data_IF_868384922024
#
_entry.id   IF_868384922024
#
_cell.length_a   1.000
_cell.length_b   1.000
_cell.length_c   1.000
_cell.angle_alpha   90.00
_cell.angle_beta   90.00
_cell.angle_gamma   90.00
#
_symmetry.space_group_name_H-M   'P 1'
#
loop_
_entity.id
_entity.type
_entity.pdbx_description
1 polymer ?
#
# COMPACT_ATOMS: atom_id res chain seq x y z
N UNK A 1 30.62 11.15 -15.54
CA UNK A 1 30.20 10.63 -14.48
C UNK A 1 29.51 12.12 -14.03
N UNK A 2 30.57 13.15 -13.51
CA UNK A 2 30.20 14.16 -12.98
C UNK A 2 28.42 14.67 -12.94
N UNK A 3 27.73 14.70 -14.38
CA UNK A 3 26.80 14.82 -14.42
C UNK A 3 25.66 13.78 -14.27
N UNK A 4 26.14 12.69 -13.99
CA UNK A 4 24.97 11.60 -13.58
C UNK A 4 25.41 11.64 -12.05
N UNK A 5 25.98 12.07 -11.53
CA UNK A 5 25.87 12.22 -10.08
C UNK A 5 25.26 13.49 -9.12
N UNK A 6 25.16 14.48 -10.26
CA UNK A 6 24.43 15.27 -10.32
C UNK A 6 23.24 15.35 -10.01
N UNK A 7 22.61 14.47 -11.17
CA UNK A 7 21.48 14.13 -11.46
C UNK A 7 20.51 13.14 -10.82
N UNK A 8 21.77 12.43 -10.28
CA UNK A 8 21.07 11.51 -8.75
C UNK A 8 21.28 12.54 -7.37
N UNK A 9 21.87 13.29 -7.25
CA UNK A 9 21.55 14.09 -5.91
C UNK A 9 20.57 15.04 -6.51
N UNK A 10 19.71 15.85 -7.44
CA UNK A 10 19.12 15.96 -7.46
C UNK A 10 17.25 15.56 -7.40
N UNK A 11 17.63 14.22 -8.17
CA UNK A 11 16.47 13.38 -7.92
C UNK A 11 16.45 13.19 -6.31
N UNK A 12 17.22 12.57 -5.56
CA UNK A 12 17.17 12.92 -4.38
C UNK A 12 16.57 13.88 -3.31
N UNK A 13 17.23 14.86 -4.03
CA UNK A 13 16.65 16.27 -3.15
C UNK A 13 14.77 16.86 -3.23
N UNK A 14 14.16 16.55 -5.04
CA UNK A 14 13.69 16.65 -5.19
C UNK A 14 12.61 15.61 -4.30
N UNK A 15 12.90 14.44 -4.30
CA UNK A 15 12.33 13.22 -3.84
C UNK A 15 11.76 13.70 -2.00
N UNK A 16 12.90 14.34 -1.51
CA UNK A 16 13.03 14.62 -0.29
C UNK A 16 12.40 15.85 0.01
N UNK A 17 11.98 17.12 -1.17
CA UNK A 17 11.28 18.02 -0.96
C UNK A 17 9.53 17.57 -1.16
N UNK A 18 9.85 16.73 -1.80
CA UNK A 18 8.14 15.87 -2.42
C UNK A 18 7.78 15.53 -0.73
N UNK A 19 8.26 14.46 -0.10
CA UNK A 19 8.04 13.70 1.03
C UNK A 19 7.63 15.10 2.55
N UNK A 20 8.50 16.02 2.51
CA UNK A 20 8.91 17.06 3.41
C UNK A 20 7.23 17.83 2.80
N UNK A 21 6.77 18.51 2.03
CA UNK A 21 6.04 18.94 1.50
C UNK A 21 4.73 18.04 1.68
N UNK A 22 4.72 17.31 1.54
CA UNK A 22 3.44 15.82 1.86
C UNK A 22 3.72 15.89 3.39
N UNK A 23 4.19 15.85 4.49
CA UNK A 23 4.20 15.74 5.35
C UNK A 23 3.88 17.14 6.47
N UNK A 24 4.54 18.22 5.80
CA UNK A 24 3.83 19.38 5.81
C UNK A 24 2.53 20.03 5.81
N UNK A 25 1.93 19.47 4.79
CA UNK A 25 0.29 19.89 4.48
C UNK A 25 -0.54 18.93 4.90
N UNK A 26 -0.12 17.83 5.09
CA UNK A 26 -0.88 16.69 6.41
C UNK A 26 -0.98 17.01 7.66
N UNK A 27 0.44 17.83 8.29
CA UNK A 27 -0.27 18.49 9.90
C UNK A 27 -1.22 19.13 9.50
N UNK A 28 -2.02 19.55 8.07
CA UNK A 28 -3.25 20.77 8.10
C UNK A 28 -4.33 19.70 9.16
N UNK A 29 -4.62 18.47 9.17
CA UNK A 29 -5.87 17.48 9.18
C UNK A 29 -4.39 17.28 10.75
N UNK A 30 -3.79 16.78 10.55
CA UNK A 30 -2.76 15.56 11.83
C UNK A 30 -2.49 16.53 13.06
N UNK A 31 -2.35 17.73 12.57
CA UNK A 31 -1.45 18.81 13.60
C UNK A 31 -2.11 18.97 15.08
N UNK A 32 -3.54 18.82 14.53
CA UNK A 32 -4.82 19.54 15.71
C UNK A 32 -4.47 18.27 16.90
N UNK A 33 -4.48 16.87 16.34
CA UNK A 33 -4.46 15.73 16.94
C UNK A 33 -2.97 15.27 17.87
N UNK A 34 -1.97 15.88 17.41
CA UNK A 34 -0.48 15.40 17.43
C UNK A 34 -0.45 15.52 18.93
N UNK A 35 -1.11 16.28 19.92
CA UNK A 35 -1.07 16.55 21.54
C UNK A 35 -1.52 14.95 21.86
N UNK A 36 -2.48 13.67 21.07
CA UNK A 36 -3.24 12.94 21.92
C UNK A 36 -2.38 11.74 20.82
N UNK A 37 -1.07 11.71 20.76
CA UNK A 37 -0.56 10.83 19.81
C UNK A 37 -0.46 9.41 20.69
N UNK A 38 -0.55 9.65 21.98
CA UNK A 38 -0.59 8.06 22.64
C UNK A 38 -1.56 7.69 23.03
N UNK A 39 -2.82 7.94 22.35
CA UNK A 39 -4.60 7.17 22.61
C UNK A 39 -5.11 7.21 21.18
N UNK A 40 -5.96 6.51 20.98
CA UNK A 40 -6.62 6.26 20.15
C UNK A 40 -7.56 7.34 19.27
N UNK A 41 -6.41 7.37 18.07
CA UNK A 41 -7.42 8.48 17.08
C UNK A 41 -8.72 8.35 16.59
N UNK A 42 -9.32 6.60 16.59
CA UNK A 42 -10.32 6.91 15.87
C UNK A 42 -11.24 5.11 16.39
N UNK A 43 -12.21 4.48 15.62
CA UNK A 43 -12.89 3.55 16.27
C UNK A 43 -13.06 2.62 15.06
N UNK A 44 -13.71 1.68 14.68
CA UNK A 44 -13.78 0.60 13.99
C UNK A 44 -12.56 -0.24 13.73
N UNK A 45 -11.87 -0.73 12.49
CA UNK A 45 -10.78 -1.11 11.77
C UNK A 45 -9.94 -0.17 12.92
N UNK A 46 -9.42 0.60 13.08
CA UNK A 46 -8.50 1.59 13.59
C UNK A 46 -8.25 0.43 14.93
N UNK A 47 -9.54 1.03 15.85
CA UNK A 47 -9.12 -0.54 17.35
C UNK A 47 -8.38 -1.37 17.00
N UNK A 48 -9.01 -2.19 15.70
CA UNK A 48 -8.67 -3.49 15.71
C UNK A 48 -6.88 -3.71 15.44
N UNK A 49 -6.45 -2.70 14.75
CA UNK A 49 -4.88 -2.54 14.24
C UNK A 49 -4.40 -1.82 15.13
N UNK A 50 -4.81 -1.20 16.36
CA UNK A 50 -4.01 -0.73 17.45
C UNK A 50 -3.77 -2.26 18.33
N UNK A 51 -4.93 -3.36 18.49
CA UNK A 51 -4.50 -4.54 19.02
C UNK A 51 -3.43 -5.19 18.23
N UNK A 52 -3.47 -5.19 17.06
CA UNK A 52 -2.88 -6.22 16.22
C UNK A 52 -1.39 -5.95 16.06
N UNK A 53 -1.07 -4.57 16.52
CA UNK A 53 0.28 -4.02 17.06
C UNK A 53 0.78 -4.30 18.48
N UNK A 54 -0.20 -4.33 19.41
CA UNK A 54 0.16 -4.74 20.78
C UNK A 54 0.29 -6.31 20.70
N UNK A 55 -0.37 -7.33 19.55
CA UNK A 55 -0.16 -8.76 20.07
C UNK A 55 0.66 -8.98 18.77
N UNK A 56 1.39 -8.17 17.96
CA UNK A 56 2.41 -8.81 17.15
C UNK A 56 3.58 -9.70 17.65
N UNK A 57 3.95 -10.77 16.54
CA UNK A 57 5.15 -11.37 17.36
C UNK A 57 5.97 -11.72 15.45
N UNK A 58 6.13 -10.63 15.31
CA UNK A 58 7.11 -10.29 13.85
C UNK A 58 6.07 -11.18 12.33
N UNK A 59 5.53 -12.37 12.30
CA UNK A 59 5.09 -13.07 11.56
C UNK A 59 3.47 -13.68 11.86
N UNK A 60 3.33 -13.75 13.06
CA UNK A 60 2.20 -14.17 13.78
C UNK A 60 1.99 -13.50 14.84
N UNK A 61 0.51 -13.64 15.61
CA UNK A 61 -0.29 -12.64 16.62
C UNK A 61 -0.27 -13.64 17.69
N UNK A 62 0.44 -13.26 19.10
CA UNK A 62 0.02 -13.75 20.45
C UNK A 62 -2.00 -14.08 20.13
N UNK A 63 -2.72 -15.19 21.11
CA UNK A 63 -3.60 -14.94 21.66
C UNK A 63 -3.79 -14.22 23.25
N UNK A 64 -4.94 -13.74 23.29
CA UNK A 64 -5.03 -13.19 24.54
C UNK A 64 -6.02 -13.14 25.08
N UNK A 65 -6.45 -13.36 26.07
CA UNK A 65 -7.87 -13.21 27.13
C UNK A 65 -8.23 -11.68 27.61
N UNK A 66 -7.18 -10.85 27.33
CA UNK A 66 -7.74 -9.21 27.20
C UNK A 66 -8.89 -9.19 26.30
N UNK A 67 -8.81 -9.45 25.01
CA UNK A 67 -9.66 -9.24 23.86
C UNK A 67 -11.06 -10.17 23.75
N UNK A 68 -11.58 -10.11 22.78
CA UNK A 68 -12.66 -10.82 22.69
C UNK A 68 -13.31 -11.83 23.40
N UNK A 69 -14.08 -11.36 24.59
CA UNK A 69 -14.45 -11.44 25.98
C UNK A 69 -16.03 -12.51 25.16
N UNK A 70 -16.26 -13.53 26.06
CA UNK A 70 -15.85 -14.31 26.72
C UNK A 70 -14.87 -15.57 26.54
N UNK A 71 -14.41 -15.25 25.17
CA UNK A 71 -13.41 -16.49 24.85
C UNK A 71 -11.86 -16.22 24.66
N UNK A 72 -11.59 -14.72 24.47
CA UNK A 72 -10.40 -14.48 24.21
C UNK A 72 -10.29 -14.21 22.58
N UNK A 73 -9.28 -14.00 22.26
CA UNK A 73 -8.97 -13.42 20.47
C UNK A 73 -7.86 -13.80 20.23
N UNK A 74 -7.91 -14.58 18.86
CA UNK A 74 -6.36 -14.98 18.36
C UNK A 74 -6.95 -14.22 16.92
N UNK A 75 -6.18 -13.65 16.84
CA UNK A 75 -6.08 -12.97 15.10
C UNK A 75 -5.06 -13.33 14.48
N UNK A 76 -4.41 -14.63 14.59
CA UNK A 76 -3.96 -15.40 13.66
C UNK A 76 -5.51 -16.14 12.41
N UNK A 77 -6.48 -16.40 13.23
CA UNK A 77 -7.84 -17.01 12.09
C UNK A 77 -7.95 -15.65 11.09
N UNK A 78 -7.55 -14.74 10.86
CA UNK A 78 -7.66 -13.08 9.84
C UNK A 78 -6.84 -13.36 9.10
N UNK A 79 -6.70 -13.78 7.67
CA UNK A 79 -5.82 -13.93 7.33
C UNK A 79 -4.84 -12.43 6.57
N UNK A 80 -4.05 -12.00 7.45
CA UNK A 80 -3.42 -10.59 7.39
C UNK A 80 -1.59 -10.40 6.71
N UNK A 81 -1.51 -9.83 5.52
CA UNK A 81 -0.20 -9.41 5.33
C UNK A 81 0.89 -9.11 5.80
N UNK A 82 -0.02 -7.89 6.55
CA UNK A 82 0.25 -6.18 6.31
C UNK A 82 1.66 -6.49 7.98
N UNK A 83 2.52 -7.31 7.21
CA UNK A 83 3.58 -7.65 8.28
C UNK A 83 4.62 -6.38 8.15
N UNK A 84 4.40 -5.02 7.27
CA UNK A 84 5.73 -4.59 7.54
C UNK A 84 5.13 -2.69 8.18
N UNK A 85 3.60 -3.00 8.22
CA UNK A 85 2.75 -1.81 9.14
C UNK A 85 3.40 -3.01 10.49
N UNK A 86 2.52 -3.44 11.03
CA UNK A 86 3.00 -3.88 11.92
C UNK A 86 4.03 -3.87 12.64
N UNK A 87 5.19 -4.22 12.07
CA UNK A 87 6.12 -4.80 12.36
C UNK A 87 6.83 -3.17 12.54
N UNK A 88 6.63 -2.27 11.85
CA UNK A 88 6.68 -0.84 11.84
C UNK A 88 6.40 -0.13 13.66
N UNK A 89 4.96 -0.22 13.32
CA UNK A 89 4.05 -0.16 14.61
C UNK A 89 4.75 -0.41 15.95
N UNK A 90 4.55 -1.97 15.75
CA UNK A 90 5.29 -2.52 17.17
C UNK A 90 6.86 -2.20 17.49
N UNK A 91 7.42 -1.76 16.52
CA UNK A 91 8.99 -1.30 17.16
C UNK A 91 8.99 -0.13 17.15
N UNK A 92 8.10 0.89 16.83
CA UNK A 92 7.43 2.38 17.35
C UNK A 92 7.24 2.08 18.68
N UNK A 93 5.93 0.86 19.04
CA UNK A 93 5.41 1.36 20.34
C UNK A 93 6.32 0.32 21.14
N UNK A 94 7.10 -0.52 20.96
CA UNK A 94 7.93 -1.10 22.38
C UNK A 94 8.43 0.03 22.98
N UNK A 95 9.27 1.04 22.11
CA UNK A 95 10.02 2.16 22.60
C UNK A 95 9.03 3.34 23.36
N UNK A 96 7.97 3.20 22.82
CA UNK A 96 6.64 4.25 23.47
C UNK A 96 6.30 3.65 24.40
N UNK A 97 6.63 2.36 24.50
CA UNK A 97 5.31 2.15 25.72
C UNK A 97 3.77 1.52 25.54
N UNK A 98 3.34 1.88 24.19
CA UNK A 98 1.74 1.99 24.35
C UNK A 98 2.03 1.42 22.39
N UNK A 99 0.67 0.71 22.17
CA UNK A 99 0.63 0.49 20.72
C UNK A 99 -0.15 2.07 19.83
N UNK A 100 -0.77 2.97 20.35
CA UNK A 100 -1.39 3.87 20.33
C UNK A 100 0.21 4.81 18.98
N UNK A 101 1.19 4.87 20.19
CA UNK A 101 2.09 5.53 19.31
C UNK A 101 2.42 5.37 18.32
N UNK A 102 2.85 3.92 18.53
CA UNK A 102 3.45 3.25 17.38
C UNK A 102 2.71 3.11 15.87
N UNK A 103 1.24 3.22 16.16
CA UNK A 103 0.41 3.28 15.00
C UNK A 103 -0.01 4.34 14.52
N UNK A 104 0.02 5.44 15.50
CA UNK A 104 -0.12 6.93 15.02
C UNK A 104 1.26 7.72 14.34
N UNK A 105 2.17 6.96 14.68
CA UNK A 105 3.24 7.43 13.99
C UNK A 105 3.64 6.68 12.63
N UNK A 106 3.14 5.52 12.63
CA UNK A 106 2.74 4.82 11.00
C UNK A 106 1.93 5.74 10.05
N UNK A 107 0.88 6.12 10.43
CA UNK A 107 -0.32 6.99 9.78
C UNK A 107 0.74 8.51 9.20
N UNK A 108 1.20 8.92 10.29
CA UNK A 108 1.83 10.17 10.02
C UNK A 108 3.12 10.31 8.80
N UNK A 109 4.05 8.77 9.11
CA UNK A 109 5.37 8.80 8.24
C UNK A 109 4.95 8.08 6.94
N UNK A 110 3.40 7.71 6.56
CA UNK A 110 3.11 7.04 5.35
C UNK A 110 3.06 8.31 4.28
N UNK A 111 2.80 9.96 4.85
CA UNK A 111 2.32 11.04 4.03
C UNK A 111 3.98 11.40 3.49
N UNK A 112 5.09 11.42 4.36
CA UNK A 112 6.08 11.75 3.66
C UNK A 112 6.78 10.58 2.85
N UNK A 113 6.76 9.37 3.25
CA UNK A 113 7.27 8.18 2.34
C UNK A 113 7.07 8.07 1.02
N UNK A 114 5.37 8.20 0.93
CA UNK A 114 4.45 8.05 -0.50
C UNK A 114 4.78 9.42 -1.25
N UNK A 115 4.98 10.51 -0.37
CA UNK A 115 5.41 11.60 -1.16
C UNK A 115 7.20 11.53 -2.17
N UNK A 116 7.67 10.85 -1.36
CA UNK A 116 9.07 10.68 -1.46
C UNK A 116 9.26 9.70 -2.82
N UNK A 117 8.71 8.19 -2.46
CA UNK A 117 8.62 7.97 -3.33
C UNK A 117 7.99 7.64 -4.52
N UNK A 118 6.56 8.68 -5.04
CA UNK A 118 5.68 8.76 -5.73
C UNK A 118 6.52 9.43 -6.69
N UNK A 119 7.23 10.54 -6.31
CA UNK A 119 8.42 11.07 -7.03
C UNK A 119 9.35 10.41 -8.03
N UNK A 120 9.71 9.09 -7.60
CA UNK A 120 10.57 8.15 -8.38
C UNK A 120 9.71 7.32 -9.45
N UNK A 121 8.65 7.31 -8.70
CA UNK A 121 7.65 6.85 -9.95
C UNK A 121 7.35 7.25 -11.00
N UNK A 122 6.88 8.93 -10.49
CA UNK A 122 6.85 9.68 -12.06
C UNK A 122 7.44 9.94 -12.43
N UNK A 123 8.67 9.68 -12.25
CA UNK A 123 10.33 10.42 -12.86
C UNK A 123 10.45 9.16 -13.93
N UNK A 124 9.77 7.87 -13.65
CA UNK A 124 9.91 6.88 -14.36
C UNK A 124 9.09 6.56 -15.61
N UNK A 125 8.07 7.80 -15.74
CA UNK A 125 7.22 7.45 -16.66
C UNK A 125 8.23 9.01 -17.34
N UNK A 126 9.02 9.83 -17.00
CA UNK A 126 9.86 10.64 -17.91
C UNK A 126 9.50 12.43 -17.23
N UNK A 127 8.39 12.31 -15.99
CA UNK A 127 8.49 13.64 -15.45
C UNK A 127 9.43 13.73 -14.50
N UNK A 128 9.70 15.25 -14.66
CA UNK A 128 10.61 15.82 -13.94
C UNK A 128 10.35 17.12 -12.95
N UNK A 129 11.06 17.78 -12.25
CA UNK A 129 11.28 18.38 -11.62
C UNK A 129 9.55 19.21 -10.99
N UNK A 130 9.51 20.36 -11.38
CA UNK A 130 8.18 21.16 -10.09
C UNK A 130 6.99 19.93 -10.86
N UNK A 131 6.72 19.56 -12.20
CA UNK A 131 5.72 18.51 -11.98
C UNK A 131 5.44 17.21 -11.86
N UNK A 132 7.00 16.91 -11.18
CA UNK A 132 6.79 15.49 -10.31
C UNK A 132 6.62 15.17 -9.30
N UNK A 133 7.09 16.78 -8.77
CA UNK A 133 6.91 16.83 -6.97
C UNK A 133 5.44 17.53 -6.84
N UNK A 134 4.88 18.21 -7.80
CA UNK A 134 3.47 18.24 -7.46
C UNK A 134 2.09 17.04 -7.43
N UNK A 135 2.87 15.90 -8.64
CA UNK A 135 2.38 14.96 -9.07
C UNK A 135 2.75 14.31 -7.45
N UNK A 136 3.81 14.00 -7.04
CA UNK A 136 4.13 13.18 -6.11
C UNK A 136 3.36 13.31 -4.72
N UNK A 137 3.33 15.03 -4.32
CA UNK A 137 2.68 15.42 -2.98
C UNK A 137 0.79 15.44 -3.39
N UNK A 138 0.46 15.69 -4.43
CA UNK A 138 -1.57 15.40 -4.81
C UNK A 138 -1.51 14.02 -4.52
N UNK A 139 -0.65 13.25 -5.33
CA UNK A 139 -0.76 11.68 -4.81
C UNK A 139 -0.61 10.90 -3.68
N UNK A 140 0.16 11.28 -2.80
CA UNK A 140 0.32 11.56 -1.45
C UNK A 140 -1.28 12.08 -0.26
N UNK A 141 -1.44 12.81 -1.16
CA UNK A 141 -2.79 13.71 -0.26
C UNK A 141 -3.87 13.57 -0.42
N UNK A 142 -4.21 12.63 -1.36
CA UNK A 142 -5.50 12.27 -1.94
C UNK A 142 -6.56 11.98 -1.12
N UNK A 143 -7.59 12.10 -1.53
CA UNK A 143 -8.79 11.91 -0.22
C UNK A 143 -8.82 10.89 0.21
N UNK A 144 -8.42 9.76 -0.44
CA UNK A 144 -8.62 8.35 0.19
C UNK A 144 -7.46 7.97 1.27
N UNK A 145 -6.50 8.62 1.16
CA UNK A 145 -5.32 8.65 2.01
C UNK A 145 -5.54 8.65 3.39
N UNK A 146 -6.19 10.50 3.65
CA UNK A 146 -6.51 10.59 5.01
C UNK A 146 -8.04 9.86 5.14
N UNK A 147 -9.07 9.81 4.45
CA UNK A 147 -10.45 9.05 4.98
C UNK A 147 -10.11 7.98 5.44
N UNK A 148 -9.30 7.25 4.87
CA UNK A 148 -9.25 4.99 5.32
C UNK A 148 -7.52 5.64 6.56
N UNK A 149 -6.88 6.29 6.91
CA UNK A 149 -5.85 6.58 7.93
C UNK A 149 -6.44 6.23 8.79
N UNK A 150 -7.84 7.27 9.47
CA UNK A 150 -8.79 6.57 10.46
C UNK A 150 -9.65 5.56 10.26
N UNK A 151 -9.69 5.29 9.43
CA UNK A 151 -10.98 4.24 9.29
C UNK A 151 -10.85 2.56 8.76
N UNK A 152 -9.27 2.66 7.72
CA UNK A 152 -9.02 1.41 7.43
C UNK A 152 -7.11 1.12 7.43
N UNK A 153 -6.67 1.36 8.69
CA UNK A 153 -5.18 2.01 8.52
C UNK A 153 -3.86 1.61 7.54
N UNK A 154 -4.41 0.10 7.86
CA UNK A 154 -3.41 -0.39 7.10
C UNK A 154 -3.63 -0.47 5.16
N UNK A 155 -4.68 -0.37 4.82
CA UNK A 155 -5.22 0.13 3.50
C UNK A 155 -4.89 1.48 3.54
N UNK A 156 -4.55 2.32 4.11
CA UNK A 156 -4.61 3.73 4.02
C UNK A 156 -2.81 3.96 3.58
N UNK A 157 -1.77 3.00 3.79
CA UNK A 157 -0.63 3.34 3.99
C UNK A 157 -0.02 3.49 2.38
N UNK A 158 -0.24 3.26 1.41
CA UNK A 158 0.03 3.39 -0.06
C UNK A 158 0.91 3.26 -0.49
N UNK A 159 2.16 2.95 0.53
CA UNK A 159 2.95 2.91 0.28
C UNK A 159 3.55 1.57 -0.86
N UNK A 160 2.64 0.44 -0.18
CA UNK A 160 2.81 -1.22 -1.17
C UNK A 160 2.14 -0.61 -2.61
N UNK A 161 1.25 0.25 -2.99
CA UNK A 161 0.73 0.34 -4.27
C UNK A 161 1.80 1.19 -5.04
N UNK A 162 2.64 2.20 -4.72
CA UNK A 162 3.79 3.28 -5.46
C UNK A 162 5.00 1.82 -5.76
N UNK A 163 5.67 0.85 -4.80
CA UNK A 163 6.24 0.03 -4.65
C UNK A 163 6.10 -1.11 -6.14
N UNK A 164 4.47 -1.20 -5.38
CA UNK A 164 4.07 -2.31 -6.68
C UNK A 164 4.06 -1.81 -8.31
N UNK A 165 3.56 -0.56 -8.15
CA UNK A 165 3.35 0.38 -9.81
C UNK A 165 4.72 0.19 -10.71
N UNK A 166 5.81 0.79 -9.34
CA UNK A 166 7.56 0.60 -9.28
C UNK A 166 8.05 -0.49 -10.42
N UNK A 167 7.85 -1.71 -9.59
CA UNK A 167 7.96 -2.58 -10.06
C UNK A 167 7.16 -2.89 -11.80
N UNK A 168 5.99 -2.56 -12.05
CA UNK A 168 4.99 -2.85 -13.37
C UNK A 168 5.48 -2.14 -13.96
N UNK A 169 6.21 -0.55 -13.63
CA UNK A 169 6.28 0.26 -15.07
C UNK A 169 7.98 -0.59 -15.01
N UNK A 170 8.76 -0.59 -14.52
CA UNK A 170 10.11 -1.53 -14.41
C UNK A 170 10.46 -2.87 -15.20
N UNK A 171 9.18 -3.54 -15.63
CA UNK A 171 8.92 -4.89 -15.65
C UNK A 171 8.84 -4.15 -17.22
N UNK A 172 7.44 -3.23 -17.60
CA UNK A 172 6.81 -3.06 -18.90
C UNK A 172 7.76 -2.29 -19.13
N UNK A 173 8.49 -1.16 -19.12
CA UNK A 173 9.46 -0.54 -20.00
C UNK A 173 10.85 -1.76 -20.19
N UNK A 174 10.87 -2.69 -19.78
CA UNK A 174 12.12 -3.49 -20.61
C UNK A 174 13.15 -3.28 -19.91
N UNK A 175 12.85 -2.34 -18.62
CA UNK A 175 14.00 -1.70 -18.13
C UNK A 175 14.79 -3.05 -16.77
N UNK A 176 13.31 -3.98 -16.09
CA UNK A 176 14.23 -5.11 -15.14
C UNK A 176 15.12 -6.17 -16.06
N UNK A 177 14.32 -6.53 -16.90
CA UNK A 177 15.16 -7.54 -17.84
C UNK A 177 16.54 -6.50 -18.22
N UNK A 178 16.92 -5.65 -18.51
CA UNK A 178 17.99 -4.94 -19.12
C UNK A 178 19.12 -4.99 -17.91
N UNK A 179 18.65 -4.62 -16.77
CA UNK A 179 19.23 -4.92 -15.33
C UNK A 179 19.83 -6.25 -14.65
N UNK A 180 18.87 -6.72 -15.47
CA UNK A 180 19.17 -8.31 -14.41
C UNK A 180 20.43 -9.16 -16.02
N UNK A 181 20.01 -9.21 -17.39
CA UNK A 181 20.70 -9.63 -18.28
C UNK A 181 21.88 -8.84 -18.81
N UNK A 182 22.52 -7.37 -18.94
CA UNK A 182 23.35 -6.87 -18.84
C UNK A 182 23.55 -6.97 -21.05
N UNK A 183 23.61 -6.25 -21.73
CA UNK A 183 24.16 -6.49 -22.74
C UNK A 183 25.95 -6.54 -22.71
N UNK A 184 26.19 -7.59 -23.40
CA UNK A 184 27.67 -7.79 -23.39
C UNK A 184 28.21 -6.72 -23.96
N UNK A 185 29.03 -5.74 -22.60
CA UNK A 185 30.07 -4.52 -23.03
C UNK A 185 29.33 -3.19 -21.85
N UNK A 186 28.78 -3.28 -21.42
CA UNK A 186 28.23 -2.02 -20.23
C UNK A 186 28.11 -2.97 -19.02
N UNK A 187 28.97 -3.15 -18.24
CA UNK A 187 29.40 -3.73 -17.04
C UNK A 187 28.96 -2.57 -16.11
N UNK A 188 27.77 -2.85 -15.34
CA UNK A 188 27.57 -1.72 -13.98
C UNK A 188 28.84 -2.36 -12.93
N UNK A 189 29.02 -1.58 -12.06
CA UNK A 189 30.31 -1.78 -10.92
C UNK A 189 29.22 -2.63 -10.12
N UNK A 190 29.97 -3.76 -9.91
CA UNK A 190 29.86 -4.68 -9.09
C UNK A 190 28.82 -3.95 -7.51
N UNK A 191 29.27 -3.00 -7.24
CA UNK A 191 28.42 -2.49 -5.83
C UNK A 191 27.58 -2.15 -6.13
N UNK A 192 27.16 -1.08 -7.75
CA UNK A 192 25.86 -0.67 -8.14
C UNK A 192 24.86 -1.81 -8.48
N UNK A 193 25.59 -3.01 -9.12
CA UNK A 193 24.76 -4.36 -9.19
C UNK A 193 23.74 -4.75 -8.08
N UNK A 194 23.88 -5.04 -6.68
CA UNK A 194 24.14 -5.03 -5.20
C UNK A 194 23.21 -4.00 -4.69
N UNK A 195 23.54 -3.14 -5.20
CA UNK A 195 22.21 -2.16 -4.59
C UNK A 195 21.13 -2.17 -5.06
N UNK A 196 21.12 -1.87 -6.76
CA UNK A 196 19.77 -2.09 -7.61
C UNK A 196 18.96 -3.66 -7.02
N UNK A 197 19.82 -4.71 -6.79
CA UNK A 197 19.24 -6.13 -6.64
C UNK A 197 18.81 -6.08 -4.86
N UNK A 198 19.13 -5.05 -4.26
CA UNK A 198 18.94 -5.00 -3.14
C UNK A 198 17.51 -4.37 -3.27
N UNK A 199 17.98 -2.43 -3.58
CA UNK A 199 16.30 -2.19 -3.95
C UNK A 199 15.28 -2.85 -4.70
N UNK A 200 15.37 -3.63 -5.55
CA UNK A 200 13.99 -4.47 -6.30
C UNK A 200 13.45 -5.30 -5.36
N UNK A 201 14.71 -6.19 -4.64
CA UNK A 201 14.27 -6.93 -3.79
C UNK A 201 13.30 -6.35 -2.67
N UNK A 202 13.65 -5.34 -1.59
CA UNK A 202 13.05 -4.11 -1.12
C UNK A 202 11.71 -4.33 -1.27
N UNK A 203 11.24 -3.23 -2.78
CA UNK A 203 10.16 -3.24 -3.77
C UNK A 203 9.60 -4.42 -3.34
N UNK A 204 9.91 -5.95 -3.94
CA UNK A 204 8.73 -7.25 -3.61
C UNK A 204 8.64 -7.22 -2.53
N UNK A 205 9.50 -7.17 -1.35
CA UNK A 205 9.43 -7.43 -0.23
C UNK A 205 8.03 -6.41 0.49
N UNK A 206 7.80 -5.18 0.85
CA UNK A 206 7.10 -3.96 0.85
C UNK A 206 5.87 -4.13 -0.15
N UNK A 207 5.80 -4.71 -0.96
CA UNK A 207 4.29 -5.15 -2.23
C UNK A 207 3.82 -6.16 -1.32
N UNK A 208 4.57 -7.44 -1.33
CA UNK A 208 3.61 -8.84 -0.90
C UNK A 208 3.93 -8.67 0.53
N UNK A 209 4.03 -7.52 1.49
CA UNK A 209 4.27 -7.74 3.11
C UNK A 209 3.59 -6.62 3.61
N UNK A 210 2.59 -5.72 2.57
CA UNK A 210 1.74 -4.50 3.34
C UNK A 210 0.44 -4.34 2.34
N UNK A 211 -0.30 -4.95 2.86
CA UNK A 211 -1.64 -5.38 2.53
C UNK A 211 -1.77 -6.67 1.17
N UNK A 212 -3.08 -7.25 1.19
CA UNK A 212 -3.16 -8.11 -0.13
C UNK A 212 -3.86 -7.39 -1.31
N UNK A 213 -4.40 -6.98 -1.16
CA UNK A 213 -5.08 -5.67 -2.06
C UNK A 213 -4.22 -4.99 -3.07
N UNK A 214 -3.13 -4.56 -2.80
CA UNK A 214 -1.89 -3.84 -3.00
C UNK A 214 -0.97 -5.20 -4.07
N UNK A 215 -0.34 -6.13 -2.93
CA UNK A 215 -0.41 -7.46 -3.84
C UNK A 215 -1.05 -7.73 -4.80
N UNK A 216 -2.11 -8.33 -5.25
CA UNK A 216 -3.11 -8.73 -5.88
C UNK A 216 -3.27 -7.84 -7.32
N UNK A 217 -3.75 -6.40 -6.82
CA UNK A 217 -3.42 -5.27 -8.13
C UNK A 217 -2.26 -4.99 -8.68
N UNK A 218 -0.87 -5.18 -8.17
CA UNK A 218 0.33 -5.62 -8.36
C UNK A 218 0.77 -6.56 -9.69
N UNK A 219 -0.01 -7.69 -8.96
CA UNK A 219 0.47 -8.94 -9.93
C UNK A 219 -0.65 -9.40 -11.13
N UNK A 220 -1.46 -8.18 -10.76
CA UNK A 220 -3.05 -8.16 -12.11
C UNK A 220 -2.29 -7.31 -13.19
N UNK A 221 -1.53 -5.86 -13.14
CA UNK A 221 -1.07 -5.07 -13.43
C UNK A 221 0.13 -5.35 -14.10
N UNK A 222 0.85 -6.29 -13.83
CA UNK A 222 1.97 -7.09 -14.08
C UNK A 222 1.85 -8.22 -14.96
N UNK A 223 0.71 -9.23 -14.58
CA UNK A 223 0.45 -9.98 -16.01
C UNK A 223 0.08 -8.89 -17.28
N UNK A 224 -0.81 -7.81 -17.26
CA UNK A 224 -0.69 -6.76 -18.24
C UNK A 224 0.21 -6.02 -18.51
N UNK A 225 1.47 -5.87 -18.03
CA UNK A 225 2.64 -5.71 -18.31
C UNK A 225 3.48 -6.50 -19.08
N UNK A 226 3.77 -8.20 -18.40
CA UNK A 226 3.99 -9.01 -19.49
C UNK A 226 3.32 -9.25 -20.57
N UNK A 227 2.07 -9.10 -20.55
CA UNK A 227 1.46 -9.47 -22.02
C UNK A 227 1.73 -8.01 -22.76
N UNK A 228 1.72 -6.83 -22.77
CA UNK A 228 2.39 -5.76 -23.41
C UNK A 228 3.78 -6.22 -23.70
N UNK A 229 5.17 -6.77 -22.90
CA UNK A 229 6.34 -7.13 -23.57
C UNK A 229 6.39 -7.88 -24.81
N UNK A 230 5.34 -8.66 -23.96
CA UNK A 230 5.42 -9.81 -25.56
C UNK A 230 4.66 -9.17 -26.28
N UNK A 231 3.26 -8.45 -26.45
CA UNK A 231 2.67 -8.17 -27.89
C UNK A 231 4.17 -7.24 -28.51
N UNK A 232 4.51 -6.60 -27.85
CA UNK A 232 5.58 -5.44 -27.90
C UNK A 232 7.19 -6.51 -28.88
N UNK A 233 6.74 -7.62 -29.05
CA UNK A 233 7.95 -8.50 -29.89
C UNK A 233 9.26 -8.93 -28.06
N UNK A 234 8.84 -8.84 -27.16
CA UNK A 234 9.90 -9.69 -26.24
C UNK A 234 10.24 -10.88 -26.59
N UNK A 235 11.43 -11.71 -26.80
CA UNK A 235 11.10 -12.97 -26.83
C UNK A 235 11.11 -13.61 -25.61
N UNK A 236 10.12 -14.66 -25.72
CA UNK A 236 9.20 -15.58 -24.24
C UNK A 236 10.75 -15.68 -23.13
N UNK A 237 12.05 -15.96 -23.48
CA UNK A 237 12.91 -16.25 -22.51
C UNK A 237 12.59 -14.44 -21.23
N UNK A 238 13.18 -13.45 -22.08
CA UNK A 238 12.66 -12.27 -21.28
C UNK A 238 11.62 -12.08 -20.63
N UNK A 239 10.33 -12.59 -20.89
CA UNK A 239 9.37 -12.62 -20.27
C UNK A 239 9.72 -13.59 -19.06
N UNK A 240 10.10 -14.59 -19.36
CA UNK A 240 10.42 -15.40 -17.98
C UNK A 240 11.30 -14.59 -16.25
N UNK A 241 12.00 -13.83 -16.98
CA UNK A 241 13.03 -13.29 -16.60
C UNK A 241 12.22 -11.89 -15.79
N UNK A 242 11.42 -11.19 -16.38
CA UNK A 242 10.38 -10.40 -15.89
C UNK A 242 9.29 -10.63 -15.09
N UNK A 243 8.82 -11.75 -15.15
CA UNK A 243 8.25 -12.38 -14.33
C UNK A 243 8.53 -12.76 -13.13
N UNK A 244 9.48 -12.67 -12.82
CA UNK A 244 10.75 -12.76 -11.68
C UNK A 244 10.35 -12.05 -10.45
N UNK A 245 9.89 -10.66 -10.20
CA UNK A 245 9.38 -10.10 -9.28
C UNK A 245 8.00 -10.83 -8.95
N UNK A 246 7.45 -10.42 -9.52
CA UNK A 246 6.02 -11.00 -9.53
C UNK A 246 5.69 -12.66 -8.79
N UNK A 247 6.34 -13.62 -9.46
CA UNK A 247 6.56 -14.75 -9.02
C UNK A 247 6.82 -14.52 -7.23
N UNK A 248 7.75 -14.01 -7.26
CA UNK A 248 8.88 -13.57 -5.58
C UNK A 248 7.18 -13.17 -4.68
N UNK A 249 6.84 -11.84 -5.11
CA UNK A 249 5.86 -11.42 -4.38
C UNK A 249 4.65 -12.46 -3.91
N UNK A 250 4.22 -13.66 -5.12
CA UNK A 250 3.18 -14.50 -5.02
C UNK A 250 3.85 -15.52 -3.58
N UNK A 251 4.86 -15.62 -4.17
CA UNK A 251 5.81 -16.46 -3.10
C UNK A 251 5.82 -16.17 -1.32
N UNK A 252 6.08 -14.55 -1.64
CA UNK A 252 6.57 -13.91 -0.32
C UNK A 252 4.73 -13.86 0.35
N UNK A 253 3.69 -13.65 -0.48
CA UNK A 253 2.40 -13.50 0.16
C UNK A 253 2.37 -14.71 0.66
N UNK A 254 2.32 -15.93 -0.31
CA UNK A 254 2.13 -17.41 0.56
C UNK A 254 2.88 -17.37 2.13
N UNK A 255 3.82 -17.23 2.17
CA UNK A 255 4.83 -17.22 3.33
C UNK A 255 4.34 -16.19 4.66
N UNK A 256 3.48 -14.99 3.85
CA UNK A 256 2.82 -14.21 4.81
C UNK A 256 1.93 -14.44 5.60
N UNK A 257 0.97 -15.50 4.53
CA UNK A 257 -0.03 -16.34 5.18
C UNK A 257 -0.17 -17.89 5.59
N UNK A 258 1.24 -17.98 6.03
CA UNK A 258 1.36 -19.43 6.56
C UNK A 258 1.05 -19.46 8.25
N UNK A 259 1.29 -18.44 8.96
CA UNK A 259 0.73 -18.35 10.19
C UNK A 259 -1.13 -19.30 10.14
N UNK A 260 -1.57 -17.98 9.70
CA UNK A 260 -3.27 -18.07 9.90
C UNK A 260 -3.57 -19.16 8.70
N UNK A 261 -3.08 -19.80 7.74
CA UNK A 261 -3.21 -21.21 7.12
C UNK A 261 -3.20 -22.21 8.25
N UNK A 262 -1.78 -22.37 8.72
CA UNK A 262 -1.48 -23.40 9.95
C UNK A 262 -2.60 -23.63 10.95
N UNK A 263 -3.16 -21.89 11.61
CA UNK A 263 -4.02 -22.07 12.54
C UNK A 263 -5.43 -22.42 12.12
N UNK A 264 -5.70 -22.31 11.13
CA UNK A 264 -6.68 -22.18 10.43
C UNK A 264 -7.09 -23.87 10.17
N UNK A 265 -6.22 -24.42 10.04
CA UNK A 265 -6.07 -26.32 9.49
C UNK A 265 -5.65 -27.03 10.62
N UNK A 266 -5.52 -26.38 11.75
CA UNK A 266 -5.15 -27.27 12.94
C UNK A 266 -6.13 -26.99 13.85
N UNK A 267 -7.39 -25.87 14.13
CA UNK A 267 -8.70 -25.73 14.51
C UNK A 267 -9.70 -26.58 13.52
N UNK A 268 -10.52 -26.54 14.56
CA UNK A 268 -12.12 -26.77 14.57
C UNK A 268 -12.35 -25.56 13.43
N UNK A 269 -13.27 -25.82 12.19
CA UNK A 269 -13.98 -24.92 11.56
C UNK A 269 -14.93 -24.27 12.05
N UNK A 270 -14.62 -22.60 12.75
CA UNK A 270 -15.21 -21.89 13.14
C UNK A 270 -15.85 -21.41 12.26
N UNK A 271 -17.04 -20.85 12.85
CA UNK A 271 -17.82 -19.68 11.66
C UNK A 271 -17.51 -19.17 10.80
N UNK A 272 -18.24 -18.78 10.05
CA UNK A 272 -17.68 -18.33 8.63
C UNK A 272 -17.42 -16.50 9.15
N UNK A 273 -16.44 -15.93 9.14
CA UNK A 273 -15.58 -14.81 9.91
C UNK A 273 -15.98 -13.55 9.03
N UNK A 274 -15.82 -14.11 7.51
CA UNK A 274 -16.61 -12.52 6.71
C UNK A 274 -17.39 -13.49 5.48
N UNK A 275 -18.36 -12.99 5.10
CA UNK A 275 -18.83 -13.76 3.82
C UNK A 275 -18.87 -12.24 2.33
N UNK A 276 -18.63 -12.66 1.63
CA UNK A 276 -18.02 -12.16 0.68
C UNK A 276 -19.65 -11.67 -0.42
N UNK A 277 -20.53 -11.21 -0.83
CA UNK A 277 -21.75 -11.30 -1.58
C UNK A 277 -21.29 -10.89 -2.79
N UNK A 278 -22.17 -11.54 -4.11
CA UNK A 278 -21.95 -11.36 -5.44
C UNK A 278 -21.64 -9.63 -6.02
N UNK A 279 -22.40 -9.24 -5.32
CA UNK A 279 -22.78 -7.73 -5.41
C UNK A 279 -21.71 -6.80 -4.86
N UNK A 280 -20.77 -7.56 -4.01
CA UNK A 280 -19.81 -6.36 -3.46
C UNK A 280 -19.10 -6.07 -4.80
N UNK A 281 -18.43 -7.02 -5.21
CA UNK A 281 -17.82 -7.20 -6.60
C UNK A 281 -18.35 -6.10 -7.54
N UNK A 282 -19.96 -5.83 -8.06
CA UNK A 282 -20.13 -4.52 -8.10
C UNK A 282 -19.91 -3.40 -7.59
N UNK A 283 -20.05 -3.11 -6.40
CA UNK A 283 -19.71 -1.84 -5.72
C UNK A 283 -18.55 -1.33 -5.76
N UNK A 284 -17.24 -2.87 -5.45
CA UNK A 284 -16.04 -2.69 -4.59
C UNK A 284 -15.30 -2.66 -6.19
N UNK A 285 -15.55 -2.78 -7.14
CA UNK A 285 -14.98 -3.23 -8.92
C UNK A 285 -14.65 -1.60 -9.15
N UNK A 286 -15.21 -0.54 -8.96
CA UNK A 286 -15.48 0.65 -9.19
C UNK A 286 -16.46 0.88 -10.31
N UNK A 287 -17.70 1.56 -10.35
CA UNK A 287 -18.06 2.01 -11.09
C UNK A 287 -17.51 3.00 -11.86
N UNK A 288 -17.17 2.91 -13.13
CA UNK A 288 -16.19 3.68 -14.18
C UNK A 288 -16.81 5.15 -14.00
N UNK A 289 -18.11 5.20 -14.19
CA UNK A 289 -19.40 6.46 -14.25
C UNK A 289 -18.62 6.87 -12.63
N UNK A 290 -18.50 6.32 -11.72
CA UNK A 290 -17.78 7.23 -10.33
C UNK A 290 -16.25 7.45 -10.42
N UNK A 291 -15.31 7.20 -11.32
CA UNK A 291 -14.32 7.13 -11.54
C UNK A 291 -14.00 9.36 -12.14
N UNK A 292 -15.26 9.31 -12.64
CA UNK A 292 -15.41 10.56 -13.32
C UNK A 292 -15.77 12.03 -12.82
N UNK A 293 -16.75 11.48 -11.78
CA UNK A 293 -17.32 11.88 -10.95
C UNK A 293 -17.05 12.45 -9.81
N UNK A 294 -17.05 13.58 -9.50
CA UNK A 294 -16.81 14.34 -8.19
C UNK A 294 -17.19 13.31 -6.55
N UNK A 295 -16.38 12.93 -6.03
CA UNK A 295 -16.85 12.83 -4.66
C UNK A 295 -18.23 13.47 -4.09
N UNK A 296 -19.43 12.67 -4.09
CA UNK A 296 -20.27 13.20 -3.62
C UNK A 296 -20.48 14.12 -2.04
N UNK A 297 -19.33 14.43 -1.62
CA UNK A 297 -18.63 14.46 -0.66
C UNK A 297 -18.23 16.33 -0.56
N UNK A 298 -18.61 16.86 -1.57
CA UNK A 298 -18.09 18.39 -1.18
C UNK A 298 -18.60 19.20 -0.86
N UNK A 299 -17.79 20.09 0.25
CA UNK A 299 -18.73 21.40 0.72
C UNK A 299 -18.57 22.21 0.32
N UNK A 300 -18.14 22.73 -0.92
CA UNK A 300 -17.78 23.82 -1.71
C UNK A 300 -19.57 24.32 -2.36
N UNK A 301 -19.81 25.63 -2.06
CA UNK A 301 -21.13 26.06 -2.45
C UNK A 301 -21.88 25.40 -3.60
N UNK A 302 -22.80 25.36 -3.92
CA UNK A 302 -23.46 24.98 -4.86
C UNK A 302 -23.26 23.00 -5.31
N UNK A 303 -22.95 22.58 -4.61
CA UNK A 303 -22.10 20.92 -4.58
C UNK A 303 -23.60 20.43 -3.96
N UNK A 304 -24.24 20.74 -3.13
CA UNK A 304 -25.29 20.23 -2.00
C UNK A 304 -26.15 19.31 -2.91
N UNK A 305 -26.90 19.87 -3.94
CA UNK A 305 -27.57 19.34 -5.19
C UNK A 305 -26.84 17.90 -5.95
N UNK A 306 -25.94 18.34 -6.45
CA UNK A 306 -24.65 17.09 -6.79
C UNK A 306 -24.65 16.17 -5.71
N UNK A 307 -23.64 16.11 -5.00
CA UNK A 307 -23.92 15.22 -3.32
C UNK A 307 -24.94 14.78 -3.25
N UNK A 308 -25.98 15.03 -3.58
CA UNK A 308 -27.90 14.57 -2.90
C UNK A 308 -28.27 13.84 -3.89
N UNK A 309 -27.66 14.33 -5.37
CA UNK A 309 -28.65 13.66 -6.40
C UNK A 309 -27.81 12.09 -6.44
N UNK A 310 -26.34 12.34 -6.44
CA UNK A 310 -25.30 11.30 -6.61
C UNK A 310 -25.57 10.37 -5.45
N UNK A 311 -25.53 10.39 -4.07
CA UNK A 311 -26.07 9.63 -2.86
C UNK A 311 -27.28 9.21 -2.96
N UNK A 312 -28.58 9.77 -3.76
CA UNK A 312 -29.66 9.55 -4.19
C UNK A 312 -29.72 8.41 -4.75
N UNK A 313 -28.78 8.52 -5.96
CA UNK A 313 -28.98 7.68 -7.22
C UNK A 313 -28.36 6.38 -6.80
N UNK A 314 -27.20 6.62 -5.92
CA UNK A 314 -26.24 5.37 -5.47
C UNK A 314 -27.05 4.41 -4.54
N UNK A 315 -27.79 4.98 -3.37
CA UNK A 315 -29.33 4.41 -2.45
C UNK A 315 -30.45 3.86 -3.37
N UNK A 316 -30.80 4.38 -4.51
CA UNK A 316 -32.26 3.91 -5.36
C UNK A 316 -31.68 2.77 -5.75
N UNK A 317 -29.87 2.38 -6.67
CA UNK A 317 -29.27 1.62 -6.76
C UNK A 317 -29.52 -0.27 -5.94
N UNK A 318 -30.08 0.14 -4.58
CA UNK A 318 -30.68 -1.06 -3.65
C UNK A 318 -29.23 -1.02 -2.98
N UNK A 319 -28.97 -1.14 -1.45
CA UNK A 319 -28.94 -1.52 -0.55
C UNK A 319 -29.84 -2.77 -0.17
N UNK A 320 -29.10 -4.09 -0.72
CA UNK A 320 -29.83 -5.05 0.07
C UNK A 320 -28.80 -5.21 1.12
N UNK A 321 -28.87 -4.80 2.31
CA UNK A 321 -27.92 -4.85 3.36
C UNK A 321 -28.33 -6.42 4.02
N UNK A 322 -27.68 -7.20 3.92
CA UNK A 322 -27.75 -8.28 4.95
C UNK A 322 -28.34 -8.38 5.93
N UNK A 323 -29.77 -8.51 6.06
CA UNK A 323 -29.95 -9.07 7.32
C UNK A 323 -29.15 -10.64 7.99
N UNK A 324 -28.00 -10.61 8.41
CA UNK A 324 -27.11 -11.76 8.94
C UNK A 324 -26.67 -11.23 10.39
#
# INVERSE_FOLDING_TARGET
MINQALERRRALVEASLSGLIALVLSLAVFGPILRWIAVGWSGGDMLSTYINVEMWQGFRYSASDQYGFPLGMNLNYFPGIDITENTFAALVSTVAGTPFVGLNILILVTFPLIGFLAYFLFRMTGLTGPLAIAGAVVFSLIPFHFGRALGHTYLATLYSAVTGMALVLLVGSGRFERIVRQPRGQALSRSRKIWLAAAICVLVVITAWSGVYYAAFTLLLGAAALLWRYIKGAPWKSILVDALPFTAIVILAFVGFLPSLLTTMTDPPIGTLSDRLPYDSVIFAGYLAVLVLPLPASSLPGFDFYNRSVTEALAAGGWVESSA
#
